data_IF_654788791361
#
_entry.id   IF_654788791361
#
_cell.length_a   1.000
_cell.length_b   1.000
_cell.length_c   1.000
_cell.angle_alpha   90.00
_cell.angle_beta   90.00
_cell.angle_gamma   90.00
#
_symmetry.space_group_name_H-M   'P 1'
#
loop_
_entity.id
_entity.type
_entity.pdbx_description
1 polymer ?
#
# COMPACT_ATOMS: atom_id res chain seq x y z
N UNK A 1 -20.41 10.17 11.48
CA UNK A 1 -19.10 9.52 10.93
C UNK A 1 -19.17 9.69 9.85
N UNK A 2 -17.86 10.40 9.03
CA UNK A 2 -17.48 10.99 7.75
C UNK A 2 -17.08 9.73 7.27
N UNK A 3 -17.47 9.58 5.80
CA UNK A 3 -17.03 8.17 4.66
C UNK A 3 -16.14 9.06 3.65
N UNK A 4 -14.94 8.53 4.02
CA UNK A 4 -14.14 8.64 2.54
C UNK A 4 -13.63 7.82 1.46
N UNK A 5 -13.96 8.76 0.22
CA UNK A 5 -13.77 7.61 -0.84
C UNK A 5 -11.93 7.43 -1.46
N UNK A 6 -11.39 6.65 -1.14
CA UNK A 6 -10.46 6.22 -1.77
C UNK A 6 -10.37 5.27 -3.33
N UNK A 7 -9.39 5.93 -4.54
CA UNK A 7 -9.26 5.48 -5.43
C UNK A 7 -8.74 3.57 -5.40
N UNK A 8 -8.74 3.11 -6.24
CA UNK A 8 -7.89 1.90 -6.38
C UNK A 8 -7.26 1.97 -7.98
N UNK A 9 -6.20 1.83 -8.51
CA UNK A 9 -5.68 1.67 -9.78
C UNK A 9 -5.90 0.36 -10.34
N UNK A 10 -6.60 -0.22 -10.90
CA UNK A 10 -6.45 -1.65 -11.47
C UNK A 10 -6.22 -1.83 -13.16
N UNK A 11 -5.25 -2.71 -13.47
CA UNK A 11 -5.24 -3.12 -15.04
C UNK A 11 -6.89 -3.37 -15.59
N UNK A 12 -7.00 -3.77 -16.77
CA UNK A 12 -8.22 -4.27 -17.52
C UNK A 12 -8.58 -5.26 -17.26
N UNK A 13 -7.34 -6.50 -17.01
CA UNK A 13 -7.86 -7.56 -16.68
C UNK A 13 -8.43 -7.94 -15.54
N UNK A 14 -7.85 -7.43 -14.75
CA UNK A 14 -8.52 -7.45 -13.20
C UNK A 14 -9.33 -7.09 -13.11
N UNK A 15 -9.96 -5.44 -13.79
CA UNK A 15 -11.54 -5.30 -13.98
C UNK A 15 -12.44 -6.29 -14.19
N UNK A 16 -12.36 -6.95 -15.37
CA UNK A 16 -12.91 -7.77 -16.02
C UNK A 16 -13.20 -8.79 -15.32
N UNK A 17 -12.30 -9.49 -14.13
CA UNK A 17 -12.45 -10.52 -13.30
C UNK A 17 -12.97 -10.20 -12.48
N UNK A 18 -13.41 -8.71 -11.61
CA UNK A 18 -13.76 -8.47 -10.95
C UNK A 18 -15.52 -8.27 -11.53
N UNK A 19 -15.26 -8.24 -12.41
CA UNK A 19 -17.01 -8.10 -13.11
C UNK A 19 -17.72 -9.06 -13.13
N UNK A 20 -17.15 -10.07 -14.05
CA UNK A 20 -17.38 -11.61 -13.88
C UNK A 20 -17.74 -12.18 -12.64
N UNK A 21 -16.28 -11.86 -11.94
CA UNK A 21 -16.91 -12.44 -10.66
C UNK A 21 -18.85 -11.83 -9.93
N UNK A 22 -18.46 -10.69 -9.50
CA UNK A 22 -19.62 -10.07 -9.18
C UNK A 22 -20.91 -10.16 -9.78
N UNK A 23 -21.37 -10.51 -11.02
CA UNK A 23 -21.88 -11.06 -12.09
C UNK A 23 -22.48 -12.33 -11.46
N UNK A 24 -21.50 -13.46 -10.88
CA UNK A 24 -21.74 -14.81 -11.29
C UNK A 24 -22.62 -14.45 -9.78
N UNK A 25 -22.53 -13.84 -8.91
CA UNK A 25 -23.11 -13.77 -7.27
C UNK A 25 -24.57 -12.56 -7.48
N UNK A 26 -24.72 -11.94 -8.93
CA UNK A 26 -26.24 -11.11 -8.70
C UNK A 26 -25.32 -9.84 -7.64
N UNK A 27 -24.61 -9.41 -7.86
CA UNK A 27 -23.91 -8.19 -6.92
C UNK A 27 -23.01 -7.08 -7.88
N UNK A 28 -22.41 -5.82 -7.61
CA UNK A 28 -22.42 -5.02 -8.47
C UNK A 28 -20.60 -5.15 -8.33
N UNK A 29 -19.65 -4.53 -9.07
CA UNK A 29 -18.25 -4.72 -8.74
C UNK A 29 -17.61 -3.91 -7.39
N UNK A 30 -18.76 -2.84 -7.59
CA UNK A 30 -18.35 -1.83 -6.40
C UNK A 30 -18.52 -2.34 -4.75
N UNK A 31 -19.70 -3.55 -4.82
CA UNK A 31 -20.09 -4.08 -3.74
C UNK A 31 -19.05 -5.19 -3.08
N UNK A 32 -18.72 -6.23 -4.41
CA UNK A 32 -17.66 -6.89 -4.53
C UNK A 32 -16.21 -6.41 -3.65
N UNK A 33 -16.07 -5.26 -3.73
CA UNK A 33 -14.85 -4.44 -3.29
C UNK A 33 -14.42 -4.37 -1.84
N UNK A 34 -15.83 -3.78 -1.79
CA UNK A 34 -16.02 -3.22 -0.33
C UNK A 34 -16.27 -4.00 0.09
N UNK A 35 -17.18 -5.50 0.02
CA UNK A 35 -17.44 -7.07 0.69
C UNK A 35 -15.54 -7.58 0.75
N UNK A 36 -14.88 -7.81 -0.22
CA UNK A 36 -13.64 -8.15 -0.28
C UNK A 36 -12.68 -7.85 1.02
N UNK A 37 -12.47 -6.05 1.05
CA UNK A 37 -11.96 -5.54 2.03
C UNK A 37 -12.03 -5.85 3.65
N UNK A 38 -13.38 -5.80 3.78
CA UNK A 38 -13.99 -5.98 4.83
C UNK A 38 -13.51 -7.56 5.76
N UNK A 39 -14.08 -8.74 4.93
CA UNK A 39 -13.91 -9.66 4.61
C UNK A 39 -12.09 -10.04 5.03
N UNK A 40 -11.26 -9.08 4.72
CA UNK A 40 -9.99 -9.50 4.53
C UNK A 40 -9.27 -8.68 6.00
N UNK A 41 -9.84 -7.69 6.15
CA UNK A 41 -10.11 -6.88 7.94
C UNK A 41 -10.37 -7.75 8.94
N UNK A 42 -11.37 -8.30 8.63
CA UNK A 42 -11.60 -9.41 9.53
C UNK A 42 -10.93 -10.73 10.04
N UNK A 43 -10.56 -11.07 8.63
CA UNK A 43 -9.67 -12.56 8.59
C UNK A 43 -8.43 -11.96 9.52
N UNK A 44 -7.93 -10.71 8.74
CA UNK A 44 -6.56 -10.38 9.61
C UNK A 44 -6.82 -10.54 11.45
N UNK A 45 -7.75 -9.67 11.26
CA UNK A 45 -7.99 -9.31 13.05
C UNK A 45 -8.39 -10.67 13.91
N UNK A 46 -8.45 -11.65 13.09
CA UNK A 46 -9.01 -12.86 13.81
C UNK A 46 -8.07 -13.97 13.82
N UNK A 47 -6.72 -13.64 12.68
CA UNK A 47 -5.99 -14.34 12.49
C UNK A 47 -4.92 -13.49 13.38
N UNK A 48 -4.30 -13.91 14.33
CA UNK A 48 -2.92 -13.67 16.00
C UNK A 48 -1.64 -13.80 14.74
N UNK A 49 -1.72 -13.84 13.47
CA UNK A 49 -0.70 -14.18 12.49
C UNK A 49 -1.19 -13.85 10.92
N UNK A 50 -0.56 -12.87 10.78
CA UNK A 50 -0.74 -12.27 9.23
C UNK A 50 -0.53 -13.78 8.30
N UNK A 51 -1.30 -14.33 7.35
CA UNK A 51 -1.03 -15.06 6.05
C UNK A 51 0.11 -14.14 5.34
N UNK A 52 1.40 -14.42 5.46
CA UNK A 52 2.22 -14.30 4.62
C UNK A 52 2.09 -13.84 2.96
N UNK A 53 1.77 -12.60 3.02
CA UNK A 53 0.83 -12.52 1.68
C UNK A 53 2.41 -12.53 0.56
N UNK A 54 1.91 -13.57 -0.57
CA UNK A 54 3.57 -14.13 -1.20
C UNK A 54 4.18 -13.19 -1.28
N UNK A 55 5.08 -13.06 -1.60
CA UNK A 55 6.46 -11.63 -2.03
C UNK A 55 6.17 -11.97 -3.73
N UNK A 56 4.65 -11.13 -3.98
CA UNK A 56 5.13 -10.74 -5.61
C UNK A 56 5.74 -9.69 -5.84
N UNK A 57 6.52 -9.16 -4.67
CA UNK A 57 7.72 -8.18 -4.53
C UNK A 57 9.14 -9.26 -4.41
N UNK A 58 8.95 -10.65 -4.94
CA UNK A 58 10.50 -11.49 -5.40
C UNK A 58 10.68 -11.27 -6.48
N UNK A 59 9.93 -10.58 -7.40
CA UNK A 59 10.78 -10.03 -9.21
C UNK A 59 11.92 -9.31 -8.67
N UNK A 60 12.26 -8.68 -7.80
CA UNK A 60 13.38 -8.10 -7.30
C UNK A 60 14.47 -8.38 -7.25
N UNK A 61 14.41 -9.57 -6.78
CA UNK A 61 15.59 -10.06 -6.58
C UNK A 61 15.95 -11.21 -7.74
N UNK A 62 16.65 -10.25 -8.66
CA UNK A 62 17.74 -11.41 -9.65
C UNK A 62 18.24 -10.19 -10.74
N UNK A 63 19.17 -9.60 -9.60
CA UNK A 63 20.70 -9.07 -10.13
C UNK A 63 22.05 -9.46 -9.04
N UNK A 64 22.93 -10.03 -9.74
CA UNK A 64 24.03 -10.34 -9.19
C UNK A 64 24.21 -11.01 -8.05
N UNK A 65 24.16 -12.10 -8.29
CA UNK A 65 25.27 -13.42 -7.45
C UNK A 65 26.69 -12.81 -8.14
N UNK A 66 27.58 -11.89 -7.05
CA UNK A 66 28.62 -12.02 -7.17
C UNK A 66 29.31 -11.22 -6.01
N UNK A 67 29.76 -11.66 -4.70
CA UNK A 67 30.90 -11.50 -3.40
C UNK A 67 30.28 -10.44 -2.97
N UNK A 68 30.98 -10.97 -1.15
CA UNK A 68 30.40 -9.39 -0.23
C UNK A 68 31.35 -8.16 -0.20
N UNK A 69 30.76 -7.16 -0.73
CA UNK A 69 31.26 -5.84 -0.71
C UNK A 69 30.49 -4.93 0.34
N UNK A 70 30.77 -4.39 1.13
CA UNK A 70 30.50 -3.94 2.37
C UNK A 70 30.35 -2.49 1.72
N UNK A 71 29.02 -2.26 0.90
CA UNK A 71 28.79 -1.34 -0.05
C UNK A 71 27.56 -0.18 1.47
N UNK A 72 28.39 0.94 1.15
CA UNK A 72 28.21 1.88 2.30
C UNK A 72 26.59 2.56 2.29
N UNK A 73 26.13 2.08 3.07
CA UNK A 73 24.63 2.57 3.59
C UNK A 73 24.67 3.87 3.28
N UNK A 74 23.76 4.33 2.67
CA UNK A 74 23.68 6.21 1.76
C UNK A 74 23.70 7.06 2.86
N UNK A 75 24.74 7.48 4.00
CA UNK A 75 24.79 8.36 4.66
C UNK A 75 23.75 9.52 4.88
N UNK A 76 22.77 9.40 5.39
CA UNK A 76 21.10 10.08 5.65
C UNK A 76 21.37 10.97 6.63
N UNK A 77 22.09 12.11 6.74
CA UNK A 77 22.54 12.43 8.29
C UNK A 77 21.41 13.77 8.25
N UNK A 78 20.62 13.82 7.45
CA UNK A 78 19.16 14.77 7.78
C UNK A 78 18.19 14.13 7.95
N UNK A 79 18.17 12.58 8.14
CA UNK A 79 16.89 11.69 8.66
C UNK A 79 16.15 12.46 9.80
N UNK A 80 16.69 12.01 10.76
CA UNK A 80 16.91 12.84 12.07
C UNK A 80 16.47 13.94 12.45
N UNK A 81 16.73 15.53 11.66
CA UNK A 81 16.37 16.46 11.22
C UNK A 81 14.64 16.10 10.70
N UNK A 82 14.54 15.72 9.56
CA UNK A 82 13.52 15.59 8.93
C UNK A 82 11.89 14.80 9.89
N UNK A 83 12.38 14.16 10.88
CA UNK A 83 11.73 13.71 11.28
C UNK A 83 11.03 14.41 12.71
N UNK A 84 11.85 15.91 12.97
CA UNK A 84 11.09 16.87 14.06
C UNK A 84 10.85 17.88 13.24
N UNK A 85 10.47 18.12 11.98
CA UNK A 85 9.93 19.09 11.43
C UNK A 85 8.33 19.49 11.48
N UNK A 86 7.71 19.59 12.37
CA UNK A 86 6.53 19.95 12.42
C UNK A 86 6.42 21.00 10.73
N UNK A 87 4.95 20.56 10.11
CA UNK A 87 4.88 21.18 9.12
C UNK A 87 4.24 23.05 9.63
N UNK A 88 5.05 23.85 9.17
CA UNK A 88 4.73 25.13 9.06
C UNK A 88 4.12 25.78 8.87
N UNK A 89 2.99 25.97 9.69
CA UNK A 89 1.61 26.90 9.88
C UNK A 89 1.77 27.79 9.07
N UNK A 90 0.79 28.46 8.30
CA UNK A 90 1.08 30.15 7.00
C UNK A 90 1.17 30.88 7.52
N UNK A 91 1.92 31.35 8.50
CA UNK A 91 1.65 32.72 9.82
C UNK A 91 3.24 32.84 9.22
N UNK A 92 4.45 32.74 8.40
CA UNK A 92 5.22 33.53 8.56
C UNK A 92 5.48 33.56 6.70
N UNK A 93 4.47 34.24 6.01
CA UNK A 93 4.78 34.79 4.78
C UNK A 93 5.57 36.61 4.96
N UNK A 94 5.72 36.66 6.33
CA UNK A 94 6.82 38.14 6.58
C UNK A 94 7.76 37.67 7.45
N UNK A 95 9.28 37.63 6.49
CA UNK A 95 10.21 38.34 6.97
C UNK A 95 11.29 37.49 5.83
N UNK A 96 11.53 38.36 5.03
CA UNK A 96 12.79 38.37 3.39
C UNK A 96 12.25 37.39 2.33
#
# INVERSE_FOLDING_TARGET
MGTTTMGVKLDDATRERIKSAATRIDRTPHWLIKQAIFSYLEQLENSDTLPELPALLSGAANESDEAPTPAEEPHQPFLDFAEQILPQSVSRAAIT
#
